data_IF_860150750668
#
_entry.id   IF_860150750668
#
_cell.length_a   1.000
_cell.length_b   1.000
_cell.length_c   1.000
_cell.angle_alpha   90.00
_cell.angle_beta   90.00
_cell.angle_gamma   90.00
#
_symmetry.space_group_name_H-M   'P 1'
#
loop_
_entity.id
_entity.type
_entity.pdbx_description
1 polymer ?
#
# COMPACT_ATOMS: atom_id res chain seq x y z
N UNK A 1 -18.30 -14.00 5.05
CA UNK A 1 -17.58 -15.25 4.25
C UNK A 1 -18.26 -15.52 3.09
N UNK A 2 -19.21 -15.92 2.96
CA UNK A 2 -19.89 -16.19 2.13
C UNK A 2 -20.35 -15.02 0.98
N UNK A 3 -21.09 -14.42 1.53
CA UNK A 3 -20.88 -12.84 0.30
C UNK A 3 -19.90 -12.51 -0.10
N UNK A 4 -18.85 -12.39 0.68
CA UNK A 4 -17.62 -11.98 -0.05
C UNK A 4 -16.95 -13.20 -0.90
N UNK A 5 -16.96 -14.46 -0.90
CA UNK A 5 -16.81 -15.47 -2.13
C UNK A 5 -17.94 -15.79 -2.92
N UNK A 6 -19.29 -14.84 -2.89
CA UNK A 6 -19.85 -14.30 -4.34
C UNK A 6 -19.03 -13.13 -4.80
N UNK A 7 -19.48 -12.09 -3.95
CA UNK A 7 -18.67 -11.01 -4.87
C UNK A 7 -17.44 -11.51 -5.83
N UNK A 8 -16.55 -12.09 -4.99
CA UNK A 8 -14.86 -12.27 -5.25
C UNK A 8 -15.27 -13.30 -6.71
N UNK A 9 -16.29 -14.09 -6.92
CA UNK A 9 -16.21 -14.67 -8.08
C UNK A 9 -16.88 -13.97 -9.52
N UNK A 10 -17.93 -13.37 -8.86
CA UNK A 10 -18.24 -12.26 -10.06
C UNK A 10 -17.87 -11.34 -10.62
N UNK A 11 -17.09 -10.38 -9.26
CA UNK A 11 -16.23 -9.11 -9.63
C UNK A 11 -14.95 -8.88 -8.71
N UNK A 12 -13.89 -10.02 -9.39
CA UNK A 12 -12.69 -9.25 -8.89
C UNK A 12 -12.18 -8.32 -8.20
N UNK A 13 -12.13 -7.48 -8.99
CA UNK A 13 -11.80 -6.25 -8.81
C UNK A 13 -12.45 -5.55 -7.52
N UNK A 14 -14.01 -5.36 -7.32
CA UNK A 14 -14.71 -5.04 -6.34
C UNK A 14 -13.88 -5.90 -4.81
N UNK A 15 -14.07 -7.26 -5.07
CA UNK A 15 -13.04 -8.27 -4.27
C UNK A 15 -11.84 -7.45 -3.53
N UNK A 16 -11.27 -7.06 -4.19
CA UNK A 16 -9.44 -6.38 -4.52
C UNK A 16 -9.46 -4.94 -3.29
N UNK A 17 -10.60 -4.29 -4.03
CA UNK A 17 -11.04 -3.58 -3.23
C UNK A 17 -11.52 -3.26 -1.76
N UNK A 18 -12.24 -4.44 -1.97
CA UNK A 18 -12.90 -4.38 -0.48
C UNK A 18 -11.96 -5.07 0.74
N UNK A 19 -10.51 -5.89 0.15
CA UNK A 19 -9.86 -6.41 0.72
C UNK A 19 -8.66 -4.84 1.27
N UNK A 20 -8.37 -4.15 0.15
CA UNK A 20 -7.62 -3.04 0.70
C UNK A 20 -8.30 -2.10 1.69
N UNK A 21 -9.27 -2.14 1.19
CA UNK A 21 -10.21 -1.03 2.19
C UNK A 21 -10.07 -1.38 3.90
N UNK A 22 -10.59 -3.14 3.60
CA UNK A 22 -10.17 -3.47 5.15
C UNK A 22 -8.79 -3.58 6.10
N UNK A 23 -7.57 -3.64 5.30
CA UNK A 23 -6.29 -3.14 5.23
C UNK A 23 -6.31 -1.69 6.00
N UNK A 24 -6.96 -0.76 5.39
CA UNK A 24 -6.78 0.31 5.55
C UNK A 24 -7.51 0.49 6.83
N UNK A 25 -8.47 -0.08 7.31
CA UNK A 25 -9.44 0.22 8.34
C UNK A 25 -8.59 -0.54 9.29
N UNK A 26 -7.95 -1.69 9.29
CA UNK A 26 -6.96 -2.74 10.44
C UNK A 26 -5.90 -1.46 10.65
N UNK A 27 -5.05 -0.54 9.67
CA UNK A 27 -3.95 0.11 9.75
C UNK A 27 -4.44 1.21 10.56
N UNK A 28 -5.33 1.53 10.49
CA UNK A 28 -6.07 2.69 11.33
C UNK A 28 -6.73 2.51 12.59
N UNK A 29 -6.87 1.50 13.01
CA UNK A 29 -7.07 1.11 14.50
C UNK A 29 -5.53 0.99 15.22
N UNK A 30 -5.04 0.32 14.18
CA UNK A 30 -3.25 -0.14 14.74
C UNK A 30 -2.90 1.39 15.55
N UNK A 31 -3.05 2.08 13.78
CA UNK A 31 -2.29 3.70 14.62
C UNK A 31 -3.15 4.28 15.61
N UNK A 32 -4.30 4.58 15.92
CA UNK A 32 -5.39 4.97 17.05
C UNK A 32 -4.60 4.26 18.30
N UNK A 33 -4.49 3.29 18.70
CA UNK A 33 -3.80 1.84 19.46
C UNK A 33 -2.28 2.70 19.71
N UNK A 34 -1.25 2.91 18.89
CA UNK A 34 -0.12 3.14 19.08
C UNK A 34 -0.18 4.64 19.44
N UNK A 35 -1.17 5.46 19.23
CA UNK A 35 -1.07 6.96 19.19
C UNK A 35 -1.67 7.04 20.98
N UNK A 36 -2.61 5.90 21.83
CA UNK A 36 -3.11 6.05 22.94
C UNK A 36 -1.93 5.58 23.97
N UNK A 37 -0.63 4.99 23.65
CA UNK A 37 -0.04 4.21 24.40
C UNK A 37 1.43 5.64 24.69
N UNK A 38 0.75 6.42 24.18
CA UNK A 38 1.92 7.78 24.37
C UNK A 38 1.49 8.48 25.85
N UNK A 39 0.71 8.00 26.80
CA UNK A 39 -0.13 8.79 27.79
C UNK A 39 1.57 8.94 29.39
N UNK A 40 2.51 7.70 28.90
CA UNK A 40 2.75 6.97 29.97
C UNK A 40 4.61 7.28 30.22
N UNK A 41 5.24 7.80 28.96
CA UNK A 41 6.62 8.09 29.06
C UNK A 41 7.37 8.98 28.19
N UNK A 42 7.44 9.95 28.67
CA UNK A 42 8.39 11.34 27.96
C UNK A 42 9.35 11.24 27.22
N UNK A 43 10.03 10.33 27.25
CA UNK A 43 11.46 10.37 26.36
C UNK A 43 10.99 9.38 25.24
N UNK A 44 9.71 8.80 24.60
CA UNK A 44 10.21 7.61 23.81
C UNK A 44 9.27 7.98 22.74
N UNK A 45 8.48 9.50 23.02
CA UNK A 45 7.63 10.09 22.23
C UNK A 45 7.67 10.31 21.09
N UNK A 46 9.21 10.76 20.39
CA UNK A 46 9.59 10.86 19.04
C UNK A 46 9.34 9.05 18.25
N UNK A 47 9.41 8.23 18.69
CA UNK A 47 9.70 6.79 18.42
C UNK A 47 7.96 6.40 18.19
N UNK A 48 7.07 6.78 18.87
CA UNK A 48 5.75 6.44 18.98
C UNK A 48 5.08 7.36 18.05
N UNK A 49 5.58 8.87 17.74
CA UNK A 49 5.23 9.69 17.22
C UNK A 49 5.44 9.48 15.59
N UNK A 50 6.27 8.81 15.24
CA UNK A 50 7.45 8.54 14.13
C UNK A 50 6.55 7.25 13.93
N UNK A 51 6.09 5.85 14.58
CA UNK A 51 5.36 4.92 13.91
C UNK A 51 3.84 5.15 13.91
N UNK A 52 3.49 5.85 14.56
CA UNK A 52 1.77 6.77 14.58
C UNK A 52 1.57 7.37 12.40
N UNK A 53 2.91 8.34 12.64
CA UNK A 53 2.78 8.66 11.21
C UNK A 53 2.99 8.02 10.26
N UNK A 54 3.76 7.07 10.26
CA UNK A 54 4.34 5.83 9.25
C UNK A 54 3.26 5.39 9.14
N UNK A 55 2.47 4.62 10.03
CA UNK A 55 1.06 3.38 10.06
C UNK A 55 -0.03 4.51 9.51
N UNK A 56 -0.01 5.76 10.38
CA UNK A 56 -1.15 6.63 9.59
C UNK A 56 -1.22 6.96 8.65
N UNK A 57 -0.41 7.88 7.88
CA UNK A 57 -0.70 8.28 6.65
C UNK A 57 -0.14 7.22 6.11
N UNK A 58 1.29 7.36 5.82
CA UNK A 58 1.67 6.36 4.80
C UNK A 58 1.16 4.73 4.60
N UNK A 59 0.79 4.11 5.69
CA UNK A 59 0.23 2.82 5.20
C UNK A 59 -1.29 2.74 5.00
N UNK A 60 -1.88 3.73 5.75
CA UNK A 60 -3.08 4.05 5.90
C UNK A 60 -3.69 4.41 4.04
N UNK A 61 -3.52 5.68 4.02
CA UNK A 61 -3.79 6.40 2.80
C UNK A 61 -2.95 5.72 1.81
N UNK A 62 -2.30 4.57 1.65
CA UNK A 62 -1.95 3.73 0.79
C UNK A 62 -2.69 2.46 0.08
N UNK A 63 -3.32 1.77 1.48
CA UNK A 63 -4.31 1.23 0.97
C UNK A 63 -5.74 1.58 0.89
N UNK A 64 -6.10 2.65 1.35
CA UNK A 64 -7.23 3.66 0.86
C UNK A 64 -6.99 3.62 -0.66
N UNK A 65 -6.09 4.48 -1.12
CA UNK A 65 -5.57 5.02 -2.36
C UNK A 65 -5.89 3.41 -3.13
N UNK A 66 -5.28 2.66 -2.91
CA UNK A 66 -5.41 1.46 -3.35
C UNK A 66 -6.73 0.71 -3.73
N UNK A 67 -7.36 0.69 -2.64
CA UNK A 67 -8.75 0.29 -2.98
C UNK A 67 -9.70 1.22 -3.76
N UNK A 68 -9.62 2.47 -3.39
CA UNK A 68 -10.57 3.30 -4.57
C UNK A 68 -9.89 2.83 -6.04
N UNK A 69 -8.67 2.98 -6.32
CA UNK A 69 -8.35 2.44 -7.26
C UNK A 69 -8.65 1.37 -7.81
N UNK A 70 -8.28 0.45 -7.72
CA UNK A 70 -9.26 -0.97 -8.00
C UNK A 70 -10.79 -1.03 -8.27
N UNK A 71 -11.60 0.05 -7.14
CA UNK A 71 -13.01 0.29 -7.63
C UNK A 71 -13.35 0.73 -8.74
N UNK A 72 -12.41 1.77 -8.76
CA UNK A 72 -12.30 3.00 -9.91
C UNK A 72 -12.25 2.36 -11.88
N UNK A 73 -11.27 1.08 -11.09
CA UNK A 73 -10.65 0.37 -13.10
C UNK A 73 -11.91 -0.25 -13.62
N UNK A 74 -12.96 -0.71 -12.06
CA UNK A 74 -13.96 -1.60 -12.79
C UNK A 74 -15.41 -0.67 -13.27
N UNK A 75 -15.61 0.00 -12.29
CA UNK A 75 -16.41 0.91 -12.40
C UNK A 75 -16.33 2.54 -13.42
N UNK A 76 -14.90 2.61 -12.98
CA UNK A 76 -14.76 4.11 -13.91
C UNK A 76 -14.52 3.42 -15.15
N UNK A 77 -13.54 2.25 -15.72
CA UNK A 77 -13.46 2.38 -16.68
C UNK A 77 -13.84 0.90 -17.44
N UNK A 78 -15.06 0.42 -16.91
CA UNK A 78 -15.69 -0.87 -17.33
C UNK A 78 -14.88 -1.65 -18.03
N UNK A 79 -13.69 -1.90 -17.50
CA UNK A 79 -12.53 -3.51 -17.58
C UNK A 79 -12.74 -3.71 -16.20
N UNK A 80 -12.41 -5.31 -17.17
CA UNK A 80 -11.98 -6.51 -16.77
C UNK A 80 -10.56 -6.73 -16.10
N UNK A 81 -10.76 -6.78 -14.88
CA UNK A 81 -9.07 -6.87 -14.36
C UNK A 81 -8.58 -8.17 -14.85
N UNK A 82 -7.19 -7.77 -15.34
CA UNK A 82 -6.81 -8.36 -16.12
C UNK A 82 -5.96 -10.36 -15.44
N UNK A 83 -5.65 -9.45 -13.73
CA UNK A 83 -5.43 -10.74 -13.27
C UNK A 83 -5.92 -10.82 -11.48
N UNK A 84 -6.62 -11.55 -11.52
CA UNK A 84 -6.80 -11.56 -9.88
C UNK A 84 -5.77 -11.88 -9.15
N UNK A 85 -5.26 -13.06 -9.61
CA UNK A 85 -3.75 -13.94 -8.81
C UNK A 85 -3.05 -12.04 -8.44
N UNK A 86 -2.68 -11.34 -9.44
CA UNK A 86 -1.34 -10.26 -9.54
C UNK A 86 -1.91 -9.33 -8.67
N UNK A 87 -3.36 -8.90 -8.48
CA UNK A 87 -3.85 -8.35 -7.21
C UNK A 87 -3.73 -8.73 -6.00
N UNK A 88 -4.00 -9.85 -5.88
CA UNK A 88 -3.95 -10.68 -4.31
C UNK A 88 -2.26 -10.84 -3.89
N UNK A 89 -1.46 -11.03 -5.16
CA UNK A 89 0.18 -10.22 -4.68
C UNK A 89 0.48 -9.04 -4.54
N UNK A 90 -0.63 -8.05 -4.38
CA UNK A 90 -0.13 -6.45 -4.16
C UNK A 90 -0.33 -6.50 -3.19
N UNK A 91 -2.01 -6.94 -2.82
CA UNK A 91 -2.61 -6.71 -1.63
C UNK A 91 -1.69 -8.04 -0.22
N UNK A 92 -1.09 -8.97 -0.36
CA UNK A 92 -0.34 -9.38 0.18
C UNK A 92 1.05 -9.16 0.88
N UNK A 93 1.67 -8.45 -0.06
CA UNK A 93 2.83 -7.95 -0.81
C UNK A 93 3.31 -6.71 0.26
N UNK A 94 2.05 -5.49 0.28
CA UNK A 94 1.59 -4.10 0.48
C UNK A 94 1.40 -4.76 2.63
N UNK A 95 0.11 -5.45 2.47
CA UNK A 95 0.51 -6.25 3.96
C UNK A 95 1.16 -6.28 4.75
N UNK A 96 2.34 -7.19 4.05
CA UNK A 96 3.53 -7.41 5.10
C UNK A 96 4.61 -6.63 4.58
N UNK A 97 4.73 -6.00 3.90
CA UNK A 97 6.57 -5.74 3.79
C UNK A 97 5.97 -3.79 4.41
N UNK A 98 4.67 -3.10 3.98
CA UNK A 98 4.64 -1.91 4.44
C UNK A 98 5.07 -1.08 5.93
N UNK A 99 4.58 -2.40 6.96
CA UNK A 99 4.89 -1.94 8.41
C UNK A 99 5.78 -2.06 8.78
N UNK A 100 7.18 -2.47 8.08
CA UNK A 100 8.36 -2.63 8.27
C UNK A 100 9.16 -1.74 7.99
N UNK A 101 8.78 -0.79 6.63
CA UNK A 101 8.87 0.66 5.98
C UNK A 101 9.20 1.61 7.26
N UNK A 102 8.61 1.66 8.27
CA UNK A 102 8.25 2.76 9.29
C UNK A 102 10.11 2.62 10.03
N UNK A 103 10.45 1.34 10.41
CA UNK A 103 11.62 1.11 11.33
C UNK A 103 12.80 1.99 10.88
N UNK A 104 12.73 2.81 9.77
CA UNK A 104 14.01 2.91 9.04
C UNK A 104 14.30 4.81 9.30
N UNK A 105 12.41 4.97 9.60
CA UNK A 105 12.94 6.22 11.03
C UNK A 105 13.65 5.61 12.42
N UNK A 106 14.70 4.64 13.16
CA UNK A 106 14.48 4.93 14.11
C UNK A 106 16.58 5.12 13.91
N UNK A 107 16.75 5.13 12.51
CA UNK A 107 17.90 5.04 12.25
C UNK A 107 18.96 5.69 13.25
N UNK A 108 20.22 5.29 13.71
CA UNK A 108 20.69 6.60 14.58
C UNK A 108 20.46 6.70 16.50
N UNK A 109 19.04 5.34 16.63
CA UNK A 109 18.38 5.61 18.03
C UNK A 109 19.34 4.34 18.51
N UNK A 110 18.74 3.71 19.97
CA UNK A 110 19.41 2.63 20.83
C UNK A 110 18.62 1.46 20.21
N UNK A 111 17.99 1.86 19.21
CA UNK A 111 17.76 0.11 18.55
C UNK A 111 18.75 -0.92 18.13
N UNK A 112 18.52 -2.31 18.25
CA UNK A 112 19.66 -2.96 17.46
C UNK A 112 19.77 -2.70 15.97
N UNK A 113 21.08 -2.63 15.37
CA UNK A 113 21.24 -2.28 14.24
C UNK A 113 20.84 -3.62 13.22
N UNK A 114 20.46 -4.43 13.72
CA UNK A 114 20.01 -5.75 13.08
C UNK A 114 18.22 -5.24 12.50
N UNK A 115 17.57 -4.39 13.30
CA UNK A 115 16.28 -4.02 12.71
C UNK A 115 16.21 -2.97 11.72
N UNK A 116 17.01 -2.40 11.88
CA UNK A 116 17.22 -0.84 10.57
C UNK A 116 17.52 -1.66 9.68
N UNK A 117 18.44 -2.68 9.17
CA UNK A 117 18.72 -3.87 8.18
C UNK A 117 17.79 -4.65 7.63
N UNK A 118 16.79 -5.35 8.22
CA UNK A 118 15.99 -5.24 7.93
C UNK A 118 14.67 -4.80 7.53
N UNK A 119 14.43 -3.36 8.30
CA UNK A 119 13.66 -2.71 7.41
C UNK A 119 14.10 -1.86 5.77
N UNK A 120 15.37 -2.00 5.88
CA UNK A 120 15.76 -1.86 4.65
C UNK A 120 15.83 -2.76 3.60
N UNK A 121 16.24 -3.98 3.43
CA UNK A 121 15.90 -5.07 2.64
C UNK A 121 14.25 -5.35 2.33
N UNK A 122 13.56 -5.43 3.57
CA UNK A 122 12.28 -5.57 3.33
C UNK A 122 11.27 -4.16 2.35
N UNK A 123 12.16 -2.81 2.79
CA UNK A 123 11.67 -1.93 1.75
C UNK A 123 11.89 -1.84 0.25
N UNK A 124 13.22 -2.92 0.11
CA UNK A 124 13.56 -2.83 -1.36
C UNK A 124 12.43 -3.97 -1.91
N UNK A 125 12.21 -4.92 -0.91
CA UNK A 125 11.23 -5.69 -1.48
C UNK A 125 9.61 -5.40 -1.87
N UNK A 126 9.58 -4.14 -1.60
CA UNK A 126 8.25 -3.20 -2.41
C UNK A 126 8.20 -3.39 -3.25
N UNK A 127 9.70 -3.72 -4.57
CA UNK A 127 9.55 -3.69 -5.30
C UNK A 127 8.51 -4.67 -6.06
N UNK A 128 8.62 -5.65 -5.71
CA UNK A 128 7.71 -6.81 -6.22
C UNK A 128 6.08 -6.94 -6.25
N UNK A 129 5.08 -6.28 -5.04
CA UNK A 129 3.68 -5.91 -4.97
C UNK A 129 3.87 -4.66 -6.07
N UNK A 130 4.80 -3.42 -5.76
CA UNK A 130 4.37 -2.52 -7.16
C UNK A 130 4.51 -2.64 -8.83
N UNK A 131 5.28 -3.86 -8.65
CA UNK A 131 5.82 -4.48 -10.06
C UNK A 131 4.21 -5.33 -10.53
N UNK A 132 4.14 -6.14 -9.69
CA UNK A 132 2.77 -6.70 -9.78
C UNK A 132 1.34 -6.10 -9.86
N UNK A 133 1.12 -4.86 -8.99
CA UNK A 133 0.62 -3.63 -9.49
C UNK A 133 0.68 -3.08 -11.16
N UNK A 134 1.86 -2.73 -11.38
CA UNK A 134 2.15 -2.15 -12.65
C UNK A 134 1.60 -2.97 -13.78
N UNK A 135 2.12 -4.34 -13.76
CA UNK A 135 1.68 -4.99 -14.49
C UNK A 135 -0.27 -5.44 -15.04
N UNK A 136 -0.36 -5.61 -13.74
CA UNK A 136 -1.61 -5.87 -13.76
C UNK A 136 -2.39 -4.55 -14.30
N UNK A 137 -2.58 -3.03 -14.06
CA UNK A 137 -3.07 -2.24 -14.49
C UNK A 137 -2.50 -1.71 -15.36
N UNK A 138 -1.61 -1.89 -16.40
CA UNK A 138 -1.07 -1.76 -17.71
C UNK A 138 -1.95 -3.00 -18.47
N UNK A 139 -1.75 -3.95 -18.07
CA UNK A 139 -2.57 -5.42 -19.09
C UNK A 139 -3.99 -5.34 -18.83
N UNK A 140 -4.56 -4.68 -17.57
CA UNK A 140 -5.71 -3.83 -17.47
C UNK A 140 -6.66 -3.03 -18.61
N UNK A 141 -5.26 -1.84 -18.63
CA UNK A 141 -6.12 -0.65 -19.27
C UNK A 141 -5.58 -0.99 -20.49
N UNK A 142 -4.68 -1.68 -21.16
CA UNK A 142 -4.42 -2.52 -22.33
C UNK A 142 -5.53 -2.79 -23.12
N UNK A 143 -6.44 -3.76 -22.32
CA UNK A 143 -7.71 -4.63 -23.09
C UNK A 143 -9.29 -3.89 -23.02
N UNK A 144 -8.85 -2.46 -22.91
CA UNK A 144 -10.00 -1.52 -23.03
C UNK A 144 -10.71 -0.92 -24.72
N UNK A 145 -11.83 -1.03 -25.06
CA UNK A 145 -11.88 -0.90 -26.53
C UNK A 145 -12.76 0.27 -26.55
N UNK A 146 -13.21 0.72 -25.07
CA UNK A 146 -14.47 1.96 -25.30
C UNK A 146 -13.54 2.95 -23.90
N UNK A 147 -12.75 4.23 -23.95
CA UNK A 147 -11.94 4.83 -22.92
C UNK A 147 -12.75 6.34 -22.71
N UNK A 148 -13.58 6.39 -21.70
CA UNK A 148 -13.80 8.02 -21.53
C UNK A 148 -12.25 8.70 -21.41
N UNK A 149 -11.57 9.29 -22.38
CA UNK A 149 -10.38 9.63 -22.38
C UNK A 149 -9.82 10.77 -21.10
N UNK A 150 -10.68 11.80 -20.67
CA UNK A 150 -10.52 11.93 -19.68
C UNK A 150 -10.08 11.16 -18.24
N UNK A 151 -11.24 10.17 -18.21
CA UNK A 151 -11.01 9.54 -16.85
C UNK A 151 -10.15 8.68 -16.83
N UNK A 152 -9.58 8.06 -17.79
CA UNK A 152 -8.36 7.19 -17.90
C UNK A 152 -7.34 7.98 -17.78
N UNK A 153 -6.87 9.24 -17.95
CA UNK A 153 -5.95 10.09 -18.15
C UNK A 153 -5.81 10.05 -16.68
N UNK A 154 -7.08 10.61 -15.74
CA UNK A 154 -6.94 10.87 -14.09
C UNK A 154 -6.63 9.73 -13.51
N UNK A 155 -6.63 9.19 -14.03
CA UNK A 155 -6.30 7.29 -13.10
C UNK A 155 -5.18 6.92 -13.56
N UNK A 156 -4.78 7.05 -14.74
CA UNK A 156 -3.29 7.09 -15.20
C UNK A 156 -1.92 7.71 -13.99
N UNK A 157 -2.48 9.01 -14.31
CA UNK A 157 -1.77 10.05 -13.49
C UNK A 157 -1.75 10.19 -12.12
N UNK A 158 -3.53 9.69 -11.44
CA UNK A 158 -2.82 9.27 -10.25
C UNK A 158 -2.20 7.94 -9.97
N UNK A 159 -2.78 6.59 -10.57
CA UNK A 159 -1.69 5.85 -10.65
C UNK A 159 0.47 6.11 -10.93
N UNK A 160 0.66 7.13 -11.53
CA UNK A 160 2.00 7.39 -12.18
C UNK A 160 2.47 7.78 -10.28
N UNK A 161 1.75 9.12 -9.97
CA UNK A 161 2.21 9.21 -8.55
C UNK A 161 2.08 8.82 -7.43
N UNK A 162 1.79 7.48 -7.42
CA UNK A 162 1.39 6.16 -6.46
C UNK A 162 3.19 5.32 -6.86
N UNK A 163 2.90 5.43 -8.01
CA UNK A 163 4.36 4.33 -8.14
C UNK A 163 5.67 5.53 -8.09
N UNK A 164 5.53 6.61 -8.34
CA UNK A 164 6.58 7.13 -7.94
C UNK A 164 6.99 7.08 -6.10
N UNK A 165 6.09 7.44 -5.78
CA UNK A 165 6.25 8.32 -4.09
C UNK A 165 6.65 6.71 -3.71
N UNK A 166 6.35 5.23 -4.10
CA UNK A 166 7.03 3.76 -3.65
C UNK A 166 7.91 3.72 -3.91
N UNK A 167 8.36 4.33 -5.41
CA UNK A 167 10.18 4.43 -5.87
C UNK A 167 10.78 5.24 -4.58
N UNK A 168 10.15 6.21 -4.48
CA UNK A 168 11.34 7.57 -3.94
C UNK A 168 11.32 6.56 -2.13
N UNK A 169 10.65 5.93 -1.67
CA UNK A 169 10.59 5.37 -0.76
C UNK A 169 11.35 4.47 -0.48
N UNK A 170 11.69 3.25 -1.62
CA UNK A 170 12.92 2.70 -1.61
C UNK A 170 14.01 2.90 -1.74
N UNK A 171 14.08 3.98 -2.82
CA UNK A 171 15.23 4.75 -2.74
C UNK A 171 16.28 5.05 -1.62
N UNK A 172 14.96 6.37 -0.26
CA UNK A 172 15.14 6.65 0.50
C UNK A 172 15.48 5.80 1.55
N UNK A 173 15.17 4.09 0.96
CA UNK A 173 15.49 3.47 2.05
C UNK A 173 17.18 2.93 1.95
N UNK A 174 17.83 3.08 0.73
CA UNK A 174 18.37 2.93 -0.01
C UNK A 174 20.03 3.61 0.58
N UNK A 175 19.50 5.29 0.73
CA UNK A 175 20.45 6.01 1.28
C UNK A 175 20.80 6.26 2.64
N UNK A 176 20.21 5.46 3.15
CA UNK A 176 20.46 5.04 4.84
C UNK A 176 21.69 4.45 4.67
N UNK A 177 21.94 3.57 3.77
CA UNK A 177 23.08 2.17 3.57
C UNK A 177 24.24 2.93 3.67
N UNK A 178 24.52 4.69 2.71
CA UNK A 178 25.75 5.29 3.06
C UNK A 178 26.35 5.74 4.31
#
# INVERSE_FOLDING_TARGET
LILLNILAKKEPSIFLSSQFLFGAVVFYLISLLIYRSDYTVMSDNFFINSMYLSTHIYIGCSFVFLSIFYFLITKGLKATLFSKTLGTISFWGYLFLLPWTGFKYFYGTTLPDWIENVSIYLSLSLIIPLLALIVNYSKTAATKENKEPVFSVLISFAFLVFGITNVLQIISSVSNLT
#
